data_IF_467864736645
#
_entry.id   IF_467864736645
#
_cell.length_a   1.000
_cell.length_b   1.000
_cell.length_c   1.000
_cell.angle_alpha   90.00
_cell.angle_beta   90.00
_cell.angle_gamma   90.00
#
_symmetry.space_group_name_H-M   'P 1'
#
loop_
_entity.id
_entity.type
_entity.pdbx_description
1 polymer ?
#
# COMPACT_ATOMS: atom_id res chain seq x y z
N UNK A 1 -15.80 -4.79 -17.14
CA UNK A 1 -15.20 -4.84 -18.11
C UNK A 1 -14.87 -3.52 -17.70
N UNK A 2 -13.24 -3.67 -18.09
CA UNK A 2 -12.61 -2.34 -18.08
C UNK A 2 -12.09 -1.31 -19.54
N UNK A 3 -12.38 -1.53 -20.16
CA UNK A 3 -12.87 -0.94 -21.35
C UNK A 3 -13.78 -0.43 -22.07
N UNK A 4 -13.02 1.13 -22.25
CA UNK A 4 -13.90 2.29 -22.42
C UNK A 4 -13.70 2.95 -23.59
N UNK A 5 -14.86 3.34 -24.32
CA UNK A 5 -14.75 4.54 -25.55
C UNK A 5 -14.34 6.28 -25.58
N UNK A 6 -13.98 6.56 -25.96
CA UNK A 6 -13.48 8.21 -26.04
C UNK A 6 -14.58 8.65 -26.96
N UNK A 7 -14.88 9.67 -26.88
CA UNK A 7 -15.88 10.62 -28.17
C UNK A 7 -15.80 10.46 -29.27
N UNK A 8 -14.06 10.45 -29.45
CA UNK A 8 -13.50 10.31 -30.98
C UNK A 8 -13.89 9.00 -31.20
N UNK A 9 -14.00 7.87 -30.58
CA UNK A 9 -14.20 6.72 -31.20
C UNK A 9 -13.08 5.59 -30.49
N UNK A 10 -12.40 6.46 -30.00
CA UNK A 10 -10.86 5.72 -29.39
C UNK A 10 -11.06 4.92 -28.54
N UNK A 11 -10.38 3.50 -28.51
CA UNK A 11 -11.11 2.46 -26.56
C UNK A 11 -9.71 3.43 -26.22
N UNK A 12 -10.46 3.06 -25.00
CA UNK A 12 -9.99 3.66 -23.50
C UNK A 12 -9.81 2.42 -22.61
N UNK A 13 -8.71 2.28 -21.62
CA UNK A 13 -8.72 1.48 -20.41
C UNK A 13 -8.98 2.24 -18.90
N UNK A 14 -9.59 1.21 -18.43
CA UNK A 14 -9.72 1.52 -16.38
C UNK A 14 -8.36 1.57 -16.05
N UNK A 15 -7.72 0.98 -16.65
CA UNK A 15 -5.73 0.70 -15.94
C UNK A 15 -5.97 -0.58 -15.27
N UNK A 16 -5.08 -0.67 -14.24
CA UNK A 16 -5.27 -1.76 -13.30
C UNK A 16 -6.03 -2.01 -12.49
N UNK A 17 -7.11 -3.05 -12.28
CA UNK A 17 -8.34 -3.52 -12.01
C UNK A 17 -9.56 -2.64 -11.97
N UNK A 18 -9.91 -2.61 -13.35
CA UNK A 18 -10.32 -1.73 -13.83
C UNK A 18 -12.19 -2.45 -13.61
N UNK A 19 -12.18 -3.57 -13.86
CA UNK A 19 -13.41 -4.40 -13.83
C UNK A 19 -13.66 -3.78 -12.44
N UNK A 20 -13.04 -4.64 -11.32
CA UNK A 20 -13.99 -3.88 -10.28
C UNK A 20 -14.44 -3.02 -10.07
N UNK A 21 -13.58 -1.67 -10.13
CA UNK A 21 -14.31 -0.01 -10.42
C UNK A 21 -15.49 0.35 -11.37
N UNK A 22 -15.05 -0.27 -12.40
CA UNK A 22 -16.26 -0.36 -13.52
C UNK A 22 -17.50 -1.08 -12.32
N UNK A 23 -17.82 -1.92 -12.08
CA UNK A 23 -18.38 -2.63 -11.18
C UNK A 23 -18.99 -1.56 -10.09
N UNK A 24 -18.30 -1.17 -9.13
CA UNK A 24 -18.32 0.12 -8.11
C UNK A 24 -19.07 1.34 -8.80
N UNK A 25 -18.30 1.40 -9.95
CA UNK A 25 -19.49 2.63 -10.35
C UNK A 25 -20.65 2.43 -10.82
N UNK A 26 -21.10 1.20 -11.13
CA UNK A 26 -22.14 0.85 -11.50
C UNK A 26 -23.24 0.51 -10.85
N UNK A 27 -22.54 -0.26 -9.02
CA UNK A 27 -23.38 -0.33 -8.01
C UNK A 27 -23.80 1.01 -7.36
N UNK A 28 -23.07 2.04 -7.84
CA UNK A 28 -23.22 3.02 -6.72
C UNK A 28 -24.30 4.23 -7.84
N UNK A 29 -24.21 3.86 -9.13
CA UNK A 29 -25.66 4.58 -10.05
C UNK A 29 -26.43 3.84 -10.29
N UNK A 30 -26.82 2.19 -9.57
CA UNK A 30 -28.03 1.79 -9.31
C UNK A 30 -28.20 1.28 -8.24
N UNK A 31 -28.05 1.98 -7.34
CA UNK A 31 -28.11 2.05 -5.85
C UNK A 31 -28.08 0.62 -5.22
N UNK A 32 -27.39 -0.39 -5.89
CA UNK A 32 -27.06 -1.50 -5.75
C UNK A 32 -26.98 -1.76 -4.11
N UNK A 33 -27.82 -2.95 -3.67
CA UNK A 33 -27.94 -2.94 -1.97
C UNK A 33 -26.59 -4.33 -1.75
N UNK A 34 -25.98 -4.52 -2.89
CA UNK A 34 -24.65 -5.08 -2.69
C UNK A 34 -23.52 -4.93 -3.95
N UNK A 35 -22.06 -5.30 -3.93
CA UNK A 35 -21.87 -5.77 -4.94
C UNK A 35 -20.29 -6.93 -4.67
N UNK A 36 -20.26 -7.68 -5.04
CA UNK A 36 -19.75 -8.85 -4.86
C UNK A 36 -19.10 -9.28 -6.42
N UNK A 37 -16.94 -9.49 -5.31
CA UNK A 37 -16.23 -10.23 -6.31
C UNK A 37 -15.83 -11.16 -6.29
N UNK A 38 -15.34 -11.86 -7.17
CA UNK A 38 -15.40 -13.00 -7.43
C UNK A 38 -13.84 -13.17 -7.58
N UNK A 39 -12.74 -13.94 -6.34
CA UNK A 39 -11.65 -14.06 -6.67
C UNK A 39 -11.09 -15.52 -6.47
N UNK A 40 -9.71 -15.74 -6.47
CA UNK A 40 -9.32 -17.22 -6.61
C UNK A 40 -8.70 -17.24 -4.95
N UNK A 41 -9.38 -16.56 -4.31
CA UNK A 41 -9.20 -16.96 -2.70
C UNK A 41 -10.16 -16.80 -1.90
N UNK A 42 -10.19 -17.33 -0.80
CA UNK A 42 -11.71 -17.53 -0.11
C UNK A 42 -11.86 -16.20 0.91
N UNK A 43 -11.05 -14.88 0.52
CA UNK A 43 -11.46 -13.77 1.02
C UNK A 43 -10.14 -13.01 1.22
N UNK A 44 -10.66 -12.01 2.06
CA UNK A 44 -9.50 -11.25 2.26
C UNK A 44 -8.24 -11.45 3.94
N UNK A 45 -7.50 -12.25 3.52
CA UNK A 45 -6.64 -12.64 4.39
C UNK A 45 -5.26 -11.57 4.87
N UNK A 46 -5.14 -12.00 6.80
CA UNK A 46 -4.76 -10.99 7.39
C UNK A 46 -3.12 -10.84 7.14
N UNK A 47 -2.73 -11.72 5.61
CA UNK A 47 -1.32 -11.98 5.22
C UNK A 47 -1.20 -13.02 4.07
N UNK A 48 -0.22 -12.41 3.29
CA UNK A 48 0.26 -13.12 2.20
C UNK A 48 0.41 -14.42 2.72
N UNK A 49 -0.26 -15.89 2.28
CA UNK A 49 -0.07 -16.88 2.58
C UNK A 49 1.07 -17.90 2.13
N UNK A 50 1.88 -16.97 1.06
CA UNK A 50 3.20 -17.69 0.47
C UNK A 50 3.92 -17.03 1.13
N UNK A 51 3.88 -16.08 2.13
CA UNK A 51 4.95 -15.58 3.09
C UNK A 51 4.96 -16.00 4.34
N UNK A 52 3.41 -16.07 5.12
CA UNK A 52 2.68 -16.09 6.25
C UNK A 52 2.14 -17.45 6.51
N UNK A 53 2.78 -18.66 6.71
CA UNK A 53 1.90 -19.66 6.12
C UNK A 53 0.49 -20.12 6.97
N UNK A 54 0.53 -19.30 8.39
CA UNK A 54 -0.34 -18.93 9.52
C UNK A 54 -1.24 -18.20 8.76
N UNK A 55 -1.26 -17.74 7.34
CA UNK A 55 -2.50 -16.43 7.38
C UNK A 55 -3.60 -16.89 7.76
N UNK A 56 -4.62 -16.16 8.35
CA UNK A 56 -6.23 -16.15 8.59
C UNK A 56 -7.04 -15.19 8.19
N UNK A 57 -8.11 -16.03 7.39
CA UNK A 57 -9.05 -14.93 6.80
C UNK A 57 -9.61 -14.08 7.67
N UNK A 58 -10.05 -12.68 7.17
CA UNK A 58 -10.94 -11.67 7.82
C UNK A 58 -12.10 -11.48 7.04
N UNK A 59 -13.01 -11.89 8.29
CA UNK A 59 -14.51 -11.80 7.95
C UNK A 59 -15.11 -10.83 7.58
N UNK A 60 -14.81 -9.72 8.35
CA UNK A 60 -15.09 -8.18 8.12
C UNK A 60 -13.89 -7.37 8.07
N UNK A 61 -14.20 -5.77 7.32
CA UNK A 61 -13.29 -5.13 7.16
C UNK A 61 -13.76 -3.70 7.14
N UNK A 62 -13.63 -2.46 7.53
CA UNK A 62 -14.06 -1.47 7.27
C UNK A 62 -13.60 -1.01 6.27
N UNK A 63 -13.94 0.12 5.37
CA UNK A 63 -13.50 0.96 4.28
C UNK A 63 -11.86 1.71 4.34
N UNK A 64 -12.03 2.08 5.66
CA UNK A 64 -11.29 2.97 5.97
C UNK A 64 -9.73 1.72 6.07
N UNK A 65 -9.81 0.65 6.47
CA UNK A 65 -8.87 -0.49 7.16
C UNK A 65 -8.02 -0.95 5.65
N UNK A 66 -9.39 -0.82 4.30
CA UNK A 66 -9.21 -1.83 3.46
C UNK A 66 -8.45 -0.62 2.77
N UNK A 67 -8.46 0.71 2.71
CA UNK A 67 -7.74 1.35 1.62
C UNK A 67 -6.31 1.58 2.39
N UNK A 68 -6.76 1.88 4.04
CA UNK A 68 -4.90 1.27 4.17
C UNK A 68 -3.99 0.32 4.31
N UNK A 69 -4.83 -0.85 4.25
CA UNK A 69 -4.18 -2.03 4.01
C UNK A 69 -3.92 -1.81 2.48
N UNK A 70 -4.39 -1.99 1.53
CA UNK A 70 -4.14 -1.48 0.05
C UNK A 70 -3.15 -0.81 -0.33
N UNK A 71 -2.82 0.59 0.32
CA UNK A 71 -1.62 1.36 0.43
C UNK A 71 -0.43 0.75 1.22
N UNK A 72 -0.52 0.28 2.10
CA UNK A 72 0.03 -0.50 2.61
C UNK A 72 1.03 -1.31 1.60
N UNK A 73 0.29 -2.15 0.38
CA UNK A 73 0.63 -2.61 -0.64
C UNK A 73 -0.08 -4.19 -0.53
N UNK A 74 -1.12 -4.76 0.43
CA UNK A 74 -2.20 -5.41 -0.07
C UNK A 74 -2.97 -5.50 -1.26
N UNK A 75 -2.79 -6.34 -1.88
CA UNK A 75 -3.49 -6.78 -3.43
C UNK A 75 -4.53 -7.43 -2.82
N UNK A 76 -5.54 -6.90 -2.13
CA UNK A 76 -6.92 -6.94 -1.94
C UNK A 76 -8.19 -6.60 -2.87
N UNK A 77 -7.74 -5.01 -2.95
CA UNK A 77 -8.99 -4.30 -3.69
C UNK A 77 -8.31 -2.94 -3.83
N UNK A 78 -8.41 -2.43 -5.32
CA UNK A 78 -7.70 -0.96 -5.35
C UNK A 78 -8.90 -0.14 -4.85
N UNK A 79 -8.18 1.35 -4.20
CA UNK A 79 -8.87 2.21 -3.00
C UNK A 79 -10.11 2.52 -4.08
N UNK A 80 -9.28 3.10 -5.46
CA UNK A 80 -10.64 3.64 -6.31
C UNK A 80 -11.57 2.74 -6.44
N UNK A 81 -11.63 1.37 -6.24
CA UNK A 81 -13.14 0.52 -5.96
C UNK A 81 -14.37 0.59 -4.75
N UNK A 82 -12.79 1.21 -3.59
CA UNK A 82 -14.25 1.25 -2.55
C UNK A 82 -14.49 2.53 -2.71
N UNK A 83 -13.87 3.57 -3.06
CA UNK A 83 -15.06 5.08 -3.39
C UNK A 83 -16.02 5.00 -3.35
N UNK A 84 -16.35 4.74 -4.70
CA UNK A 84 -17.60 4.93 -4.73
C UNK A 84 -18.63 3.94 -4.35
N UNK A 85 -18.27 2.95 -3.44
CA UNK A 85 -18.92 2.08 -2.81
C UNK A 85 -19.36 2.79 -1.35
N UNK A 86 -18.01 3.61 -0.84
CA UNK A 86 -18.45 3.97 0.30
C UNK A 86 -19.14 4.89 0.39
N UNK A 87 -19.43 5.83 -1.03
CA UNK A 87 -19.99 7.56 -1.13
C UNK A 87 -21.65 6.71 -0.84
N UNK A 88 -22.39 5.91 -1.13
CA UNK A 88 -23.85 5.05 -0.66
C UNK A 88 -23.60 4.23 0.42
N UNK A 89 -22.48 3.53 1.12
CA UNK A 89 -22.53 2.51 2.07
C UNK A 89 -22.55 1.25 1.48
N UNK A 90 -22.31 1.07 -0.03
CA UNK A 90 -22.56 -0.60 -0.57
C UNK A 90 -21.76 -1.11 -0.01
N UNK A 91 -22.37 -2.02 0.86
CA UNK A 91 -21.34 -3.91 1.23
C UNK A 91 -20.92 -4.15 0.17
N UNK A 92 -19.34 -4.37 -0.04
CA UNK A 92 -18.32 -5.00 -0.96
C UNK A 92 -17.96 -6.49 -0.49
N UNK A 93 -18.77 -7.47 -1.00
CA UNK A 93 -18.21 -9.30 -0.36
C UNK A 93 -17.32 -9.58 -1.61
N UNK A 94 -16.08 -9.83 -0.89
CA UNK A 94 -14.92 -10.87 -1.66
C UNK A 94 -14.91 -11.53 -1.43
N UNK A 95 -15.69 -13.11 -1.95
CA UNK A 95 -15.92 -14.00 -2.31
C UNK A 95 -15.00 -15.41 -3.29
N UNK A 96 -15.09 -16.44 -2.63
CA UNK A 96 -14.09 -17.28 -3.50
C UNK A 96 -14.90 -18.12 -5.28
N UNK A 97 -14.19 -17.29 -5.97
CA UNK A 97 -15.03 -18.11 -7.11
C UNK A 97 -15.23 -19.56 -7.30
N UNK A 98 -13.96 -20.43 -6.88
CA UNK A 98 -14.20 -21.85 -6.67
C UNK A 98 -15.61 -22.73 -5.78
N UNK A 99 -15.92 -22.24 -4.59
CA UNK A 99 -17.10 -22.23 -3.70
C UNK A 99 -17.52 -21.73 -3.25
N UNK A 100 -19.08 -21.51 -3.95
CA UNK A 100 -19.86 -19.83 -3.80
C UNK A 100 -20.45 -20.59 -2.28
N UNK A 101 -20.62 -21.40 -1.59
CA UNK A 101 -21.16 -21.64 -0.48
C UNK A 101 -20.00 -20.26 0.97
N UNK A 102 -18.77 -20.41 0.73
CA UNK A 102 -18.20 -19.63 1.82
C UNK A 102 -18.61 -18.54 1.50
N UNK A 103 -18.44 -18.04 2.67
CA UNK A 103 -19.26 -16.45 3.17
C UNK A 103 -18.00 -15.07 2.27
N UNK A 104 -16.63 -15.91 2.31
CA UNK A 104 -16.16 -14.32 2.50
C UNK A 104 -15.60 -14.04 2.68
N UNK A 105 -14.94 -12.64 2.26
CA UNK A 105 -14.86 -11.13 3.53
C UNK A 105 -15.78 -10.07 2.93
N UNK A 106 -16.47 -9.50 3.99
CA UNK A 106 -17.54 -8.25 3.74
C UNK A 106 -17.02 -7.10 4.08
N UNK A 107 -17.04 -5.95 3.16
CA UNK A 107 -16.39 -4.57 3.50
C UNK A 107 -17.26 -3.65 3.46
N UNK A 108 -17.25 -3.14 4.36
CA UNK A 108 -18.53 -2.08 4.82
C UNK A 108 -18.20 -0.54 5.97
N UNK A 109 -19.20 -0.03 5.82
CA UNK A 109 -18.90 1.31 6.55
C UNK A 109 -18.53 1.36 8.36
N UNK A 110 -19.38 0.31 8.75
CA UNK A 110 -19.38 -0.40 10.07
C UNK A 110 -18.92 -1.50 10.31
N UNK A 111 -17.46 -1.56 10.96
CA UNK A 111 -17.09 -3.12 10.99
C UNK A 111 -16.72 -2.78 12.80
N UNK A 112 -16.86 -4.22 13.39
CA UNK A 112 -16.23 -4.69 14.48
C UNK A 112 -14.67 -4.19 14.21
N UNK A 113 -13.78 -3.71 15.07
CA UNK A 113 -12.10 -3.71 15.12
C UNK A 113 -11.61 -5.14 14.36
N UNK A 114 -10.85 -5.14 13.61
CA UNK A 114 -10.00 -6.33 12.90
C UNK A 114 -9.58 -6.72 14.71
N UNK A 115 -9.48 -7.98 14.75
CA UNK A 115 -8.88 -8.75 16.01
C UNK A 115 -8.06 -9.06 15.62
N UNK A 116 -7.56 -9.70 15.01
CA UNK A 116 -6.08 -10.56 14.11
C UNK A 116 -5.08 -9.61 13.63
N UNK A 117 -4.11 -9.74 14.24
CA UNK A 117 -2.83 -8.60 13.58
C UNK A 117 -3.15 -9.08 11.84
N UNK A 118 -2.60 -7.99 11.28
CA UNK A 118 -2.52 -7.82 9.71
C UNK A 118 -0.73 -7.34 9.22
N UNK A 119 -0.09 -8.52 8.32
CA UNK A 119 0.97 -8.36 8.17
C UNK A 119 0.90 -7.90 6.54
N UNK A 120 1.90 -7.51 6.19
CA UNK A 120 2.20 -6.94 4.93
C UNK A 120 3.50 -6.47 4.57
N UNK A 121 4.35 -7.71 3.76
CA UNK A 121 5.75 -7.78 3.15
C UNK A 121 5.75 -7.20 1.88
N UNK A 122 6.22 -5.77 1.54
CA UNK A 122 6.59 -5.30 0.52
C UNK A 122 7.91 -5.28 0.17
N UNK A 123 8.03 -6.22 -0.90
CA UNK A 123 9.46 -6.52 -1.53
C UNK A 123 10.07 -5.69 -2.59
N UNK A 124 11.16 -6.06 -2.82
CA UNK A 124 12.09 -4.69 -3.78
C UNK A 124 12.01 -3.62 -3.54
N UNK A 125 12.09 -2.86 -2.15
CA UNK A 125 11.99 -1.70 -1.82
C UNK A 125 13.45 -1.25 -1.72
N UNK A 126 13.82 0.05 -2.01
CA UNK A 126 14.78 0.52 -2.15
C UNK A 126 15.16 1.97 -0.54
N UNK A 127 16.25 2.15 -0.75
CA UNK A 127 16.26 3.21 0.97
C UNK A 127 16.75 3.96 0.81
N UNK A 128 16.03 5.47 0.07
CA UNK A 128 17.52 6.26 0.15
C UNK A 128 17.39 7.39 1.15
N UNK A 129 18.81 7.82 1.59
CA UNK A 129 18.65 8.56 2.72
C UNK A 129 19.42 9.74 1.75
N UNK A 130 18.80 10.68 2.18
CA UNK A 130 19.16 12.36 1.50
C UNK A 130 19.29 13.44 2.48
N UNK A 131 20.25 13.86 2.28
CA UNK A 131 20.93 15.17 3.11
C UNK A 131 21.29 16.26 2.28
N UNK A 132 21.25 17.34 2.99
CA UNK A 132 21.41 18.88 2.10
C UNK A 132 23.43 18.60 2.17
N UNK A 133 23.49 19.32 1.07
CA UNK A 133 25.19 19.51 1.24
C UNK A 133 25.68 20.55 2.03
N UNK A 134 25.31 21.20 2.52
CA UNK A 134 24.89 22.51 3.36
C UNK A 134 25.28 21.88 4.65
N UNK A 135 24.69 20.83 5.28
CA UNK A 135 24.17 20.78 6.09
C UNK A 135 23.13 21.42 6.76
N UNK A 136 22.56 22.22 6.42
CA UNK A 136 21.08 23.01 6.89
C UNK A 136 19.97 22.01 7.24
N UNK A 137 19.05 22.07 8.07
CA UNK A 137 17.89 21.64 8.05
C UNK A 137 17.13 21.02 7.04
N UNK A 138 16.74 19.95 6.99
CA UNK A 138 15.71 19.71 5.36
C UNK A 138 14.20 20.28 6.10
N UNK A 139 14.14 21.40 5.63
CA UNK A 139 13.00 21.51 5.92
C UNK A 139 12.09 22.20 4.66
N UNK A 140 10.61 22.66 4.74
CA UNK A 140 9.71 22.32 3.98
C UNK A 140 10.23 22.89 2.24
N UNK A 141 11.00 24.08 2.39
CA UNK A 141 11.20 23.98 0.78
C UNK A 141 11.82 22.79 0.00
N UNK A 142 12.77 21.93 0.78
CA UNK A 142 13.45 21.18 0.57
C UNK A 142 12.79 19.66 0.19
N UNK A 143 12.13 19.64 0.91
CA UNK A 143 10.95 18.65 0.76
C UNK A 143 9.80 18.60 -0.66
N UNK A 144 9.31 20.11 -0.91
CA UNK A 144 8.73 20.21 -2.13
C UNK A 144 9.62 20.02 -3.36
N UNK A 145 11.01 20.26 -3.45
CA UNK A 145 12.07 19.97 -4.32
C UNK A 145 12.30 18.51 -4.14
N UNK A 146 12.56 17.84 -3.15
CA UNK A 146 12.68 16.47 -3.29
C UNK A 146 11.34 15.91 -3.76
N UNK A 147 10.35 15.87 -3.14
CA UNK A 147 9.35 15.38 -3.86
C UNK A 147 8.71 15.63 -5.07
N UNK A 148 8.85 17.00 -5.60
CA UNK A 148 8.56 17.23 -7.26
C UNK A 148 9.96 16.06 -7.76
N UNK A 149 10.78 16.00 -7.46
CA UNK A 149 11.77 15.22 -8.49
C UNK A 149 11.58 13.91 -8.61
N UNK A 150 10.95 13.12 -7.23
CA UNK A 150 10.32 12.01 -7.03
C UNK A 150 9.33 11.81 -8.21
N UNK A 151 8.30 12.59 -8.20
CA UNK A 151 6.83 12.83 -8.80
C UNK A 151 7.38 12.86 -10.60
N UNK A 152 8.34 13.57 -11.03
CA UNK A 152 9.06 13.88 -12.17
C UNK A 152 9.07 12.82 -13.05
N UNK A 153 9.86 11.60 -11.97
CA UNK A 153 10.44 10.39 -11.88
C UNK A 153 9.65 9.25 -11.46
N UNK A 154 8.34 9.36 -11.26
CA UNK A 154 7.22 8.35 -10.94
C UNK A 154 7.77 7.68 -9.90
N UNK A 155 8.45 7.87 -8.86
CA UNK A 155 8.89 7.36 -7.69
C UNK A 155 8.04 7.33 -6.83
N UNK A 156 7.68 6.04 -6.37
CA UNK A 156 6.75 6.02 -5.16
C UNK A 156 6.97 5.74 -4.04
N UNK A 157 6.74 7.37 -3.25
CA UNK A 157 7.31 6.17 -1.45
C UNK A 157 6.84 6.01 -0.86
N UNK A 158 6.94 4.55 -0.18
CA UNK A 158 6.50 3.97 0.97
C UNK A 158 6.28 4.33 2.12
N UNK A 159 7.53 5.06 2.49
CA UNK A 159 7.92 5.33 4.10
C UNK A 159 8.62 6.24 4.15
N UNK A 160 8.09 7.52 5.29
CA UNK A 160 8.61 8.33 5.12
C UNK A 160 9.45 8.52 6.42
N UNK A 161 11.19 8.37 6.81
CA UNK A 161 11.60 9.25 8.12
C UNK A 161 12.15 10.04 7.92
N UNK A 162 12.02 10.82 8.67
CA UNK A 162 13.02 12.52 8.77
C UNK A 162 13.55 12.89 10.28
N UNK A 163 14.75 13.12 10.02
CA UNK A 163 15.50 13.55 11.28
C UNK A 163 15.80 15.27 10.81
N UNK A 164 16.82 15.71 12.08
CA UNK A 164 16.83 17.23 11.42
C UNK A 164 17.54 17.58 10.38
N UNK A 165 18.36 16.70 9.83
CA UNK A 165 19.49 16.84 8.48
C UNK A 165 19.58 15.76 8.00
N UNK A 166 18.16 14.57 8.23
CA UNK A 166 18.53 13.44 7.26
C UNK A 166 16.99 13.28 7.01
N UNK A 167 16.56 12.56 5.31
CA UNK A 167 15.19 12.43 4.75
C UNK A 167 15.90 11.24 4.59
N UNK A 168 15.19 10.09 4.74
CA UNK A 168 15.13 8.76 4.81
C UNK A 168 13.54 8.01 3.63
N UNK A 169 14.09 7.62 2.50
CA UNK A 169 12.84 7.10 2.20
C UNK A 169 12.30 5.97 1.64
N UNK A 170 11.72 4.95 2.12
CA UNK A 170 11.64 3.90 1.28
C UNK A 170 11.08 4.01 0.16
N UNK A 171 11.55 3.66 -1.05
CA UNK A 171 10.41 3.89 -2.18
C UNK A 171 10.58 2.29 -3.39
N UNK A 172 9.62 2.43 -3.83
CA UNK A 172 9.33 1.14 -5.07
C UNK A 172 10.56 1.18 -5.79
N UNK A 173 11.23 -0.13 -5.87
CA UNK A 173 12.09 -0.22 -6.77
C UNK A 173 11.83 0.22 -8.19
N UNK A 174 12.71 1.41 -9.26
CA UNK A 174 12.11 1.47 -10.56
C UNK A 174 13.19 1.84 -11.27
N UNK A 175 12.94 1.42 -12.63
CA UNK A 175 13.91 1.48 -13.60
C UNK A 175 13.96 3.41 -13.63
N UNK A 176 14.02 4.35 -12.75
CA UNK A 176 14.07 5.65 -13.14
C UNK A 176 14.79 6.10 -11.61
N UNK A 177 15.63 4.69 -10.81
CA UNK A 177 15.58 5.32 -9.46
C UNK A 177 17.13 6.72 -9.72
N UNK A 178 17.89 5.62 -10.53
CA UNK A 178 19.03 6.06 -10.45
C UNK A 178 19.08 7.72 -11.51
N UNK A 179 18.19 7.74 -12.46
CA UNK A 179 17.95 9.44 -12.16
C UNK A 179 17.37 9.90 -11.74
N UNK A 180 16.43 9.84 -10.79
CA UNK A 180 16.03 10.48 -9.63
C UNK A 180 17.46 11.09 -8.55
N UNK A 181 17.91 9.98 -8.52
CA UNK A 181 19.51 10.42 -7.95
C UNK A 181 20.18 11.34 -7.77
N UNK A 182 20.29 10.77 -9.61
CA UNK A 182 21.31 12.04 -10.07
C UNK A 182 20.76 13.85 -10.51
N UNK A 183 19.63 13.24 -10.02
CA UNK A 183 18.40 14.90 -10.16
C UNK A 183 18.69 15.68 -8.77
N UNK A 184 18.42 14.56 -8.08
CA UNK A 184 18.53 15.02 -6.48
C UNK A 184 20.05 15.43 -5.61
N UNK A 185 20.90 15.15 -6.81
CA UNK A 185 22.26 15.45 -6.56
C UNK A 185 22.80 16.58 -7.29
N UNK A 186 22.40 16.47 -8.42
CA UNK A 186 21.95 18.60 -9.04
C UNK A 186 21.30 19.34 -8.26
N UNK A 187 20.39 19.04 -7.51
CA UNK A 187 19.66 19.67 -6.97
C UNK A 187 20.31 20.16 -5.25
N UNK A 188 21.42 19.87 -5.13
CA UNK A 188 22.67 20.06 -3.82
C UNK A 188 21.85 19.11 -2.81
N UNK A 189 21.69 18.08 -3.17
CA UNK A 189 21.44 16.95 -2.14
C UNK A 189 22.70 16.01 -2.41
N UNK A 190 22.99 15.60 -0.74
CA UNK A 190 23.69 14.48 -1.05
C UNK A 190 22.80 12.75 -0.73
N UNK A 191 23.05 11.79 -1.77
CA UNK A 191 22.47 10.40 -1.44
C UNK A 191 23.03 9.42 -1.63
N UNK A 192 22.42 8.59 -0.44
CA UNK A 192 22.95 7.27 -0.35
C UNK A 192 21.61 6.27 -0.58
N UNK A 193 22.19 5.10 -1.34
CA UNK A 193 20.88 3.98 -1.78
C UNK A 193 21.55 2.95 -1.23
N UNK A 194 20.59 2.36 -0.28
CA UNK A 194 21.04 1.48 0.10
C UNK A 194 19.59 0.54 -0.72
N UNK A 195 19.60 -1.12 -1.25
CA UNK A 195 18.97 -2.29 -2.53
C UNK A 195 18.93 -3.01 -1.52
N UNK A 196 18.14 -3.97 -2.30
CA UNK A 196 17.54 -5.35 -1.24
C UNK A 196 16.33 -5.18 -0.28
N UNK A 197 15.95 -4.12 -0.30
CA UNK A 197 15.21 -3.79 1.44
C UNK A 197 13.73 -4.44 1.19
N UNK A 198 13.23 -4.52 2.45
CA UNK A 198 11.83 -5.35 2.24
C UNK A 198 11.07 -4.59 3.59
N UNK A 199 9.56 -4.06 2.53
CA UNK A 199 9.50 -2.96 3.98
C UNK A 199 8.06 -3.79 4.15
N UNK A 200 8.54 -3.90 5.57
CA UNK A 200 7.27 -4.81 6.73
C UNK A 200 6.37 -3.63 7.69
N UNK A 201 4.69 -4.02 7.47
CA UNK A 201 4.07 -3.81 7.87
C UNK A 201 3.23 -4.51 8.86
N UNK A 202 3.36 -4.26 10.20
CA UNK A 202 2.66 -4.86 11.04
C UNK A 202 1.56 -4.13 11.57
N UNK A 203 -0.28 -4.19 11.44
CA UNK A 203 -1.14 -3.61 11.82
C UNK A 203 -1.42 -4.14 13.31
N UNK A 204 -2.30 -4.20 14.56
CA UNK A 204 -2.46 -4.90 15.96
C UNK A 204 -1.15 -5.16 15.81
N UNK A 205 -0.21 -5.09 16.21
CA UNK A 205 1.31 -5.62 17.07
C UNK A 205 0.95 -5.87 17.77
N UNK A 206 2.08 -6.96 18.45
CA UNK A 206 2.18 -7.36 20.40
C UNK A 206 3.41 -7.47 20.04
N UNK A 207 4.28 -7.55 21.31
CA UNK A 207 5.90 -7.67 21.39
C UNK A 207 6.27 -9.06 21.16
N UNK A 208 4.86 -9.77 21.22
CA UNK A 208 5.20 -11.18 20.27
C UNK A 208 5.40 -11.28 18.67
N UNK A 209 4.65 -10.95 18.13
CA UNK A 209 4.66 -10.39 17.01
C UNK A 209 5.69 -9.62 16.16
N UNK A 210 6.36 -8.55 17.36
CA UNK A 210 7.37 -8.15 16.77
C UNK A 210 8.82 -8.63 17.00
N UNK A 211 8.76 -9.51 17.80
CA UNK A 211 10.00 -10.40 18.17
C UNK A 211 9.85 -11.64 17.15
N UNK A 212 8.93 -11.82 16.61
CA UNK A 212 8.49 -13.28 15.62
C UNK A 212 9.09 -12.57 14.19
N UNK A 213 8.70 -11.22 13.22
CA UNK A 213 8.37 -11.03 12.07
C UNK A 213 8.84 -9.38 12.45
N UNK A 214 9.21 -8.77 13.10
CA UNK A 214 9.78 -7.64 12.43
C UNK A 214 10.94 -7.41 13.36
N UNK A 215 11.62 -7.85 13.86
CA UNK A 215 12.78 -8.49 14.50
C UNK A 215 13.87 -8.89 13.46
N UNK A 216 14.68 -8.10 12.69
CA UNK A 216 15.35 -8.67 11.54
C UNK A 216 16.72 -8.14 12.12
N UNK A 217 18.40 -9.03 11.07
CA UNK A 217 19.15 -8.73 11.27
C UNK A 217 19.61 -7.51 11.28
N UNK A 218 19.13 -6.58 9.88
CA UNK A 218 19.72 -5.18 9.70
C UNK A 218 18.19 -4.35 9.25
N UNK A 219 17.95 -3.71 10.61
CA UNK A 219 16.73 -3.03 10.78
C UNK A 219 17.31 -1.75 10.74
N UNK A 220 16.40 -0.51 9.35
CA UNK A 220 17.62 0.42 9.04
C UNK A 220 16.27 1.59 9.78
N UNK A 221 15.38 1.07 9.36
CA UNK A 221 14.23 2.55 9.68
C UNK A 221 12.95 1.13 10.53
N UNK A 222 12.40 2.67 11.95
CA UNK A 222 11.38 1.43 12.67
C UNK A 222 10.67 3.08 13.01
N UNK A 223 9.24 2.97 12.76
CA UNK A 223 8.14 3.85 12.73
C UNK A 223 6.73 2.72 13.59
N UNK A 224 6.74 3.64 14.82
CA UNK A 224 5.63 2.55 15.40
C UNK A 224 4.75 3.20 15.83
N UNK A 225 3.30 3.53 15.76
CA UNK A 225 2.06 4.14 16.44
C UNK A 225 1.60 3.44 17.57
N UNK A 226 0.55 3.71 18.08
CA UNK A 226 -0.25 2.95 19.06
C UNK A 226 -0.69 1.41 18.61
N UNK A 227 -1.04 1.47 17.28
CA UNK A 227 -1.46 -0.17 16.78
C UNK A 227 -0.83 -0.45 15.68
N UNK A 228 0.60 -0.21 14.95
CA UNK A 228 0.75 -0.35 13.69
C UNK A 228 2.28 0.15 13.92
N UNK A 229 3.23 -0.84 13.16
CA UNK A 229 4.58 -1.07 13.48
C UNK A 229 5.42 -0.78 11.85
N UNK A 230 6.04 -0.26 11.75
CA UNK A 230 6.55 -0.13 10.20
C UNK A 230 8.22 -0.54 10.16
N UNK A 231 8.99 -1.50 9.26
CA UNK A 231 10.14 -2.02 9.50
C UNK A 231 10.87 -1.70 7.98
N UNK A 232 11.64 -0.49 7.78
CA UNK A 232 12.42 -1.24 6.82
C UNK A 232 13.54 -2.07 7.07
N UNK A 233 13.94 -3.22 6.50
CA UNK A 233 14.60 -3.93 6.86
C UNK A 233 15.47 -4.69 5.69
N UNK A 234 17.00 -5.16 5.49
CA UNK A 234 17.54 -5.86 4.38
C UNK A 234 16.75 -7.33 3.85
N UNK A 235 16.60 -7.45 2.64
CA UNK A 235 16.32 -8.88 2.78
C UNK A 235 16.82 -10.05 3.06
N UNK A 236 16.24 -11.07 3.85
CA UNK A 236 17.27 -12.25 3.98
C UNK A 236 17.03 -13.03 2.56
#
# INVERSE_FOLDING_TARGET
>A
GFIGGAPDGTTTTLGREGSDYSAAVVANILDAESMSVWKDVDGVLNADPKIFPDAEQIAELNYLDTIELAYSGAQIIHPKTIKPLQNKNIPLYVRPFGDKRKPGTVIRGMSAPVVVPILILKKDQVLLTIRSRDFSFVLEEKFATIFSLLERFRIKTNLIHNSAVNLSLCVDNSWHIDEAIEALREAGFDVMKAENMELLTVRGYTDELWRKYARGPQVFVRQATQSTVRVVRKRS
#
